data_IF_656761260251
#
_entry.id   IF_656761260251
#
_cell.length_a   1.000
_cell.length_b   1.000
_cell.length_c   1.000
_cell.angle_alpha   90.00
_cell.angle_beta   90.00
_cell.angle_gamma   90.00
#
_symmetry.space_group_name_H-M   'P 1'
#
loop_
_entity.id
_entity.type
_entity.pdbx_description
1 polymer ?
#
# COMPACT_ATOMS: atom_id res chain seq x y z
N UNK A 1 13.98 -22.54 12.78
CA UNK A 1 13.09 -23.45 13.67
C UNK A 1 12.24 -22.61 14.91
N UNK A 2 12.89 -22.50 15.77
CA UNK A 2 12.00 -22.13 17.21
C UNK A 2 11.70 -20.63 16.94
N UNK A 3 12.37 -19.41 16.40
CA UNK A 3 12.07 -18.12 16.39
C UNK A 3 10.99 -18.15 15.22
N UNK A 4 11.39 -18.76 13.89
CA UNK A 4 10.43 -18.49 12.44
C UNK A 4 8.73 -18.98 13.01
N UNK A 5 9.12 -20.04 13.94
CA UNK A 5 7.79 -20.75 14.33
C UNK A 5 6.73 -19.31 15.47
N UNK A 6 7.80 -18.68 15.86
CA UNK A 6 6.53 -18.05 16.81
C UNK A 6 6.43 -16.57 16.25
N UNK A 7 7.33 -16.31 14.78
CA UNK A 7 7.10 -15.31 13.80
C UNK A 7 6.00 -15.61 13.54
N UNK A 8 5.97 -16.94 12.96
CA UNK A 8 4.85 -17.30 11.85
C UNK A 8 3.10 -17.06 12.99
N UNK A 9 3.61 -17.52 14.21
CA UNK A 9 2.61 -17.85 15.06
C UNK A 9 1.92 -16.27 15.22
N UNK A 10 2.98 -15.05 15.32
CA UNK A 10 2.44 -13.43 15.28
C UNK A 10 2.09 -13.17 14.62
N UNK A 11 2.44 -13.43 13.37
CA UNK A 11 1.84 -12.67 12.15
C UNK A 11 0.01 -13.87 11.58
N UNK A 12 0.28 -14.94 12.11
CA UNK A 12 -1.05 -15.25 12.38
C UNK A 12 -2.32 -14.91 13.11
N UNK A 13 -1.71 -14.82 14.48
CA UNK A 13 -2.46 -13.64 15.27
C UNK A 13 -2.85 -12.43 14.97
N UNK A 14 -1.71 -11.58 14.50
CA UNK A 14 -2.08 -10.21 14.09
C UNK A 14 -2.88 -9.69 12.66
N UNK A 15 -2.42 -10.33 11.76
CA UNK A 15 -2.79 -10.29 10.25
C UNK A 15 -4.11 -10.78 9.59
N UNK A 16 -4.15 -12.48 10.26
CA UNK A 16 -5.42 -13.37 10.01
C UNK A 16 -6.33 -13.09 11.16
N UNK A 17 -5.99 -13.54 12.67
CA UNK A 17 -6.89 -14.55 13.51
C UNK A 17 -7.30 -13.34 13.75
N UNK A 18 -6.85 -11.92 13.90
CA UNK A 18 -7.59 -10.82 14.82
C UNK A 18 -7.81 -9.52 13.97
N UNK A 19 -8.24 -9.70 12.50
CA UNK A 19 -8.00 -8.98 11.57
C UNK A 19 -9.32 -9.19 10.62
N UNK A 20 -9.52 -8.10 9.49
CA UNK A 20 -10.34 -8.21 8.68
C UNK A 20 -10.48 -9.97 7.68
N UNK A 21 -9.48 -9.86 7.61
CA UNK A 21 -8.85 -11.32 7.21
C UNK A 21 -9.27 -12.75 8.12
N UNK A 22 -9.30 -12.75 9.30
CA UNK A 22 -10.88 -13.18 9.55
C UNK A 22 -11.98 -13.56 9.08
N UNK A 23 -12.78 -12.82 9.10
CA UNK A 23 -14.29 -12.72 7.86
C UNK A 23 -13.69 -13.22 6.31
N UNK A 24 -12.93 -12.44 6.29
CA UNK A 24 -12.10 -12.79 4.82
C UNK A 24 -12.15 -14.36 4.55
N UNK A 25 -12.02 -14.81 4.92
CA UNK A 25 -11.99 -16.48 5.17
C UNK A 25 -13.19 -17.18 4.91
N UNK A 26 -14.01 -16.52 6.76
CA UNK A 26 -15.44 -17.10 6.82
C UNK A 26 -16.38 -16.68 5.43
N UNK A 27 -16.42 -15.72 5.47
CA UNK A 27 -17.32 -15.66 4.02
C UNK A 27 -16.83 -16.28 2.62
N UNK A 28 -15.56 -16.51 2.22
CA UNK A 28 -14.76 -17.50 1.47
C UNK A 28 -15.60 -18.98 1.62
N UNK A 29 -14.82 -19.41 2.56
CA UNK A 29 -15.50 -20.70 3.62
C UNK A 29 -16.56 -21.47 2.69
N UNK A 30 -17.68 -20.49 3.84
CA UNK A 30 -18.94 -20.53 3.89
C UNK A 30 -19.65 -21.10 1.79
N UNK A 31 -18.68 -19.98 1.14
CA UNK A 31 -19.44 -19.83 -0.22
C UNK A 31 -19.02 -20.73 -1.34
N UNK A 32 -17.86 -21.11 -0.71
CA UNK A 32 -17.33 -22.67 -1.19
C UNK A 32 -17.77 -24.25 -0.82
N UNK A 33 -18.16 -24.51 0.62
CA UNK A 33 -18.65 -25.40 1.16
C UNK A 33 -20.28 -25.34 1.05
N UNK A 34 -20.57 -24.00 0.63
CA UNK A 34 -22.12 -24.38 0.22
C UNK A 34 -22.36 -24.14 -1.44
N UNK A 35 -20.98 -24.28 -2.13
CA UNK A 35 -20.79 -24.27 -3.46
C UNK A 35 -21.82 -23.30 -4.15
N UNK A 36 -21.85 -22.10 -3.53
CA UNK A 36 -22.45 -20.73 -4.05
C UNK A 36 -21.18 -19.69 -5.23
N UNK A 37 -20.83 -20.65 -5.63
CA UNK A 37 -20.19 -20.11 -6.76
C UNK A 37 -20.52 -19.08 -7.57
N UNK A 38 -21.53 -18.54 -7.44
CA UNK A 38 -22.22 -17.53 -8.06
C UNK A 38 -22.03 -16.53 -7.41
N UNK A 39 -22.97 -16.79 -5.98
CA UNK A 39 -22.06 -15.63 -4.99
C UNK A 39 -21.24 -15.09 -4.83
N UNK A 40 -20.38 -15.86 -5.27
CA UNK A 40 -18.68 -15.71 -5.14
C UNK A 40 -18.28 -14.93 -5.88
N UNK A 41 -18.53 -15.58 -7.61
CA UNK A 41 -18.29 -14.70 -8.72
C UNK A 41 -18.72 -13.18 -8.54
N UNK A 42 -19.96 -13.23 -8.41
CA UNK A 42 -21.19 -11.94 -8.43
C UNK A 42 -19.80 -10.81 -7.71
N UNK A 43 -19.74 -11.20 -6.12
CA UNK A 43 -18.77 -10.28 -5.03
C UNK A 43 -17.43 -10.05 -5.38
N UNK A 44 -16.84 -10.99 -6.24
CA UNK A 44 -15.31 -11.03 -6.60
C UNK A 44 -15.21 -10.17 -8.37
N UNK A 45 -16.47 -9.27 -8.58
CA UNK A 45 -16.54 -8.91 -9.66
C UNK A 45 -15.78 -7.61 -10.38
N UNK A 46 -15.46 -7.29 -11.04
CA UNK A 46 -14.48 -6.38 -11.52
C UNK A 46 -15.44 -4.94 -11.00
N UNK A 47 -14.82 -3.94 -10.11
CA UNK A 47 -15.85 -2.98 -9.60
C UNK A 47 -15.56 -1.48 -10.74
N UNK A 48 -14.86 -1.69 -12.29
CA UNK A 48 -14.44 -0.91 -13.30
C UNK A 48 -15.56 -1.46 -14.02
N UNK A 49 -16.19 -2.19 -13.93
CA UNK A 49 -17.11 -2.79 -15.01
C UNK A 49 -18.58 -2.31 -15.02
N UNK A 50 -18.44 -2.83 -13.12
CA UNK A 50 -20.27 -2.97 -12.46
C UNK A 50 -19.97 -2.12 -11.04
N UNK A 51 -20.14 -0.93 -10.58
CA UNK A 51 -19.89 -0.14 -9.68
C UNK A 51 -20.94 -0.90 -8.64
N UNK A 52 -19.91 -1.14 -7.60
CA UNK A 52 -20.83 -1.51 -6.23
C UNK A 52 -21.40 -0.59 -5.30
N UNK A 53 -22.47 -0.46 -4.83
CA UNK A 53 -22.93 0.75 -3.88
C UNK A 53 -23.33 -0.47 -2.52
N UNK A 54 -23.20 -1.42 -2.35
CA UNK A 54 -24.23 -2.14 -1.09
C UNK A 54 -22.82 -1.92 -0.05
N UNK A 55 -23.49 -1.70 0.71
CA UNK A 55 -22.38 -1.60 2.15
C UNK A 55 -21.86 -2.81 2.85
N UNK A 56 -22.62 -3.79 2.26
CA UNK A 56 -22.04 -5.50 2.89
C UNK A 56 -21.36 -5.94 2.40
N UNK A 57 -21.66 -5.56 0.48
CA UNK A 57 -20.56 -6.25 -0.16
C UNK A 57 -19.48 -5.23 -0.17
N UNK A 58 -19.23 -4.45 0.32
CA UNK A 58 -17.86 -3.35 0.37
C UNK A 58 -17.33 -4.02 1.00
N UNK A 59 -17.91 -4.22 2.65
CA UNK A 59 -17.19 -4.82 4.10
C UNK A 59 -16.85 -6.38 3.48
N UNK A 60 -17.55 -6.99 3.09
CA UNK A 60 -17.31 -8.03 2.58
C UNK A 60 -15.71 -7.82 1.51
N UNK A 61 -15.75 -7.46 0.58
CA UNK A 61 -14.68 -7.17 -0.53
C UNK A 61 -13.79 -6.67 0.50
N UNK A 62 -13.63 -5.86 1.07
CA UNK A 62 -12.59 -5.36 2.01
C UNK A 62 -11.83 -6.36 2.98
N UNK A 63 -13.09 -7.49 3.75
CA UNK A 63 -12.61 -8.07 4.31
C UNK A 63 -11.31 -9.71 3.41
N UNK A 64 -12.30 -9.48 2.12
CA UNK A 64 -11.43 -10.68 0.94
C UNK A 64 -9.89 -9.86 0.89
N UNK A 65 -9.77 -8.52 0.97
CA UNK A 65 -8.52 -8.28 0.35
C UNK A 65 -7.72 -8.01 1.66
N UNK A 66 -8.58 -7.90 2.18
CA UNK A 66 -7.01 -7.98 3.74
C UNK A 66 -6.35 -9.61 4.13
N UNK A 67 -7.28 -10.26 3.53
CA UNK A 67 -7.16 -11.88 3.16
C UNK A 67 -6.10 -12.32 2.05
N UNK A 68 -6.05 -11.58 0.59
CA UNK A 68 -5.23 -11.57 -0.02
C UNK A 68 -3.71 -11.06 0.31
N UNK A 69 -4.24 -9.79 1.30
CA UNK A 69 -2.75 -9.36 1.52
C UNK A 69 -2.23 -9.98 2.85
N UNK A 70 -3.29 -10.72 3.53
CA UNK A 70 -2.35 -11.64 4.62
C UNK A 70 -1.81 -12.69 3.87
N UNK A 71 -2.26 -13.45 2.81
CA UNK A 71 -1.40 -14.11 1.91
C UNK A 71 -0.05 -13.45 1.06
N UNK A 72 -0.41 -12.08 0.66
CA UNK A 72 0.95 -11.22 0.11
C UNK A 72 2.04 -11.71 1.22
N UNK A 73 1.45 -11.21 2.21
CA UNK A 73 2.41 -11.05 3.42
C UNK A 73 3.37 -12.18 3.84
N UNK A 74 3.04 -13.58 4.33
CA UNK A 74 3.12 -14.63 3.87
C UNK A 74 4.46 -14.78 3.27
N UNK A 75 4.11 -14.36 1.51
CA UNK A 75 5.25 -14.78 0.96
C UNK A 75 6.29 -13.78 1.00
N UNK A 76 6.31 -12.87 1.25
CA UNK A 76 7.05 -11.50 1.70
C UNK A 76 7.95 -12.27 3.20
N UNK A 77 7.24 -13.57 3.71
CA UNK A 77 7.79 -13.39 5.45
C UNK A 77 8.55 -14.65 4.68
N UNK A 78 8.38 -15.44 3.52
CA UNK A 78 8.92 -16.78 3.23
C UNK A 78 10.28 -15.99 2.75
N UNK A 79 10.01 -15.08 1.94
CA UNK A 79 11.49 -14.53 0.87
C UNK A 79 12.47 -13.85 1.78
N UNK A 80 12.23 -13.24 3.26
CA UNK A 80 13.11 -12.94 3.42
C UNK A 80 13.71 -13.98 5.19
N UNK A 81 13.32 -15.39 5.23
CA UNK A 81 13.55 -16.40 6.08
C UNK A 81 12.81 -15.74 7.14
N UNK A 82 11.66 -14.88 7.43
CA UNK A 82 10.98 -14.46 8.64
C UNK A 82 10.51 -15.59 9.00
N UNK A 83 10.05 -16.28 8.39
CA UNK A 83 8.98 -17.76 8.87
C UNK A 83 9.96 -18.84 8.14
N UNK A 84 9.87 -20.38 8.59
CA UNK A 84 10.20 -21.19 7.95
C UNK A 84 9.34 -22.00 6.47
N UNK A 85 10.47 -22.41 5.35
CA UNK A 85 9.59 -22.74 4.44
C UNK A 85 10.02 -24.39 4.37
N UNK A 86 8.99 -25.69 4.40
CA UNK A 86 7.55 -25.51 4.19
C UNK A 86 7.00 -24.86 5.29
N UNK A 87 5.99 -24.38 4.51
CA UNK A 87 4.75 -24.10 5.72
C UNK A 87 3.69 -25.26 6.14
N UNK A 88 3.33 -25.10 7.29
CA UNK A 88 2.49 -26.19 8.01
C UNK A 88 1.39 -26.17 7.45
N UNK A 89 1.26 -28.02 7.31
CA UNK A 89 0.27 -28.68 6.31
C UNK A 89 -1.58 -27.55 6.68
N UNK A 90 -1.92 -27.39 7.74
CA UNK A 90 -2.58 -26.68 7.75
C UNK A 90 -2.94 -25.47 6.99
N UNK A 91 -2.11 -24.58 7.02
CA UNK A 91 -1.78 -23.40 6.51
C UNK A 91 -1.63 -23.75 4.60
N UNK A 92 -0.76 -24.42 4.49
CA UNK A 92 -1.01 -24.92 2.96
C UNK A 92 -2.35 -25.60 2.31
N UNK A 93 -2.81 -25.97 3.33
CA UNK A 93 -4.39 -26.62 3.02
C UNK A 93 -5.06 -25.62 2.57
N UNK A 94 -5.10 -24.25 4.05
CA UNK A 94 -6.07 -23.32 3.42
C UNK A 94 -5.92 -22.42 2.67
N UNK A 95 -4.67 -22.09 2.17
CA UNK A 95 -4.04 -21.14 1.10
C UNK A 95 -4.62 -22.12 -0.24
N UNK A 96 -4.27 -23.47 -0.26
CA UNK A 96 -4.55 -24.29 -1.94
C UNK A 96 -6.46 -24.27 -1.41
N UNK A 97 -7.36 -24.55 -0.88
CA UNK A 97 -8.57 -24.20 -0.77
C UNK A 97 -9.20 -23.09 -0.74
N UNK A 98 -8.55 -21.82 -0.39
CA UNK A 98 -9.03 -20.36 -1.12
C UNK A 98 -8.67 -20.03 -1.94
N UNK A 99 -7.30 -20.01 -2.36
CA UNK A 99 -6.66 -19.44 -3.92
C UNK A 99 -6.73 -20.36 -4.74
N UNK A 100 -7.00 -21.34 -4.73
CA UNK A 100 -7.48 -22.37 -6.06
C UNK A 100 -8.46 -22.27 -6.49
N UNK A 101 -9.80 -21.93 -6.15
CA UNK A 101 -11.18 -21.25 -7.00
C UNK A 101 -10.84 -20.52 -7.81
N UNK A 102 -11.67 -20.79 -8.47
CA UNK A 102 -11.77 -20.13 -9.63
C UNK A 102 -12.19 -18.84 -9.64
N UNK A 103 -13.05 -18.03 -8.77
CA UNK A 103 -13.78 -17.25 -9.17
C UNK A 103 -12.55 -16.01 -8.07
N UNK A 104 -11.79 -16.63 -7.09
CA UNK A 104 -10.76 -15.86 -6.53
C UNK A 104 -9.63 -16.43 -7.54
N UNK A 105 -9.27 -17.18 -7.89
CA UNK A 105 -8.05 -16.86 -9.09
C UNK A 105 -8.38 -15.92 -10.03
N UNK A 106 -9.53 -15.98 -10.86
CA UNK A 106 -10.02 -15.10 -11.67
C UNK A 106 -9.71 -13.42 -10.71
N UNK A 107 -9.72 -13.02 -9.89
CA UNK A 107 -9.93 -11.73 -8.91
C UNK A 107 -8.67 -11.54 -8.89
N UNK A 108 -7.64 -11.90 -8.55
CA UNK A 108 -6.28 -11.77 -8.01
C UNK A 108 -5.29 -12.47 -9.60
N UNK A 109 -5.44 -12.67 -10.34
CA UNK A 109 -4.92 -13.07 -11.91
C UNK A 109 -5.45 -11.61 -12.97
N UNK A 110 -6.96 -11.23 -13.23
CA UNK A 110 -7.27 -10.43 -13.99
C UNK A 110 -7.78 -8.89 -13.47
N UNK A 111 -8.24 -8.84 -12.26
CA UNK A 111 -9.27 -7.83 -12.19
C UNK A 111 -8.23 -6.52 -11.36
N UNK A 112 -7.49 -6.06 -10.85
CA UNK A 112 -7.47 -6.74 -9.52
C UNK A 112 -6.14 -7.87 -9.85
N UNK A 113 -5.39 -7.70 -10.80
CA UNK A 113 -3.89 -8.58 -11.03
C UNK A 113 -2.74 -8.18 -9.29
N UNK A 114 -2.76 -9.25 -8.70
CA UNK A 114 -1.67 -9.69 -7.59
C UNK A 114 -0.90 -10.51 -7.49
N UNK A 115 0.81 -10.66 -7.71
CA UNK A 115 1.68 -11.75 -7.94
C UNK A 115 1.91 -12.33 -6.84
N UNK A 116 1.52 -11.75 -5.56
CA UNK A 116 1.91 -13.05 -3.92
C UNK A 116 0.75 -13.61 -4.14
N UNK A 117 -0.04 -13.88 -3.91
CA UNK A 117 -1.02 -14.83 -3.91
C UNK A 117 -0.74 -16.13 -5.21
N UNK A 118 -0.52 -15.77 -6.27
CA UNK A 118 -0.26 -16.68 -7.46
C UNK A 118 0.96 -17.34 -6.83
N UNK A 119 1.92 -16.83 -6.38
CA UNK A 119 3.35 -17.29 -6.00
C UNK A 119 3.31 -18.59 -4.60
N UNK A 120 2.36 -17.90 -3.83
CA UNK A 120 2.50 -18.51 -2.45
C UNK A 120 1.72 -20.00 -2.99
N UNK A 121 1.02 -19.76 -3.84
CA UNK A 121 -0.10 -20.77 -4.62
C UNK A 121 0.69 -21.93 -5.46
N UNK A 122 1.24 -21.43 -6.26
CA UNK A 122 2.45 -22.10 -7.06
C UNK A 122 3.29 -23.10 -6.26
N UNK A 123 4.34 -22.77 -5.48
CA UNK A 123 5.06 -22.98 -4.80
C UNK A 123 4.50 -24.08 -3.71
N UNK A 124 3.23 -24.09 -3.20
CA UNK A 124 2.63 -25.14 -2.54
C UNK A 124 2.38 -25.74 -3.43
N UNK A 125 1.66 -26.01 -4.61
CA UNK A 125 1.00 -27.18 -5.54
C UNK A 125 2.51 -28.06 -6.11
N UNK A 126 3.75 -27.28 -5.82
CA UNK A 126 4.63 -28.41 -6.97
C UNK A 126 5.77 -28.47 -5.50
N UNK A 127 5.60 -28.11 -4.15
CA UNK A 127 6.88 -28.41 -2.86
C UNK A 127 7.43 -27.52 -3.25
N UNK A 128 8.10 -26.54 -4.44
CA UNK A 128 9.03 -26.10 -4.25
C UNK A 128 9.18 -24.39 -4.25
N UNK A 129 9.59 -24.40 -2.95
CA UNK A 129 9.41 -22.73 -2.59
C UNK A 129 11.01 -22.45 -2.67
N UNK A 130 10.81 -21.43 -2.83
CA UNK A 130 12.23 -20.16 -3.37
C UNK A 130 13.16 -20.40 -1.85
N UNK A 131 14.48 -20.64 -2.42
CA UNK A 131 15.51 -21.10 -1.74
C UNK A 131 16.25 -19.67 -1.82
N UNK A 132 15.94 -18.31 -0.51
CA UNK A 132 16.65 -17.39 -1.04
C UNK A 132 18.55 -17.75 -0.19
N UNK A 133 19.56 -17.46 -1.16
CA UNK A 133 20.79 -17.61 -0.88
C UNK A 133 21.24 -16.69 0.46
N UNK A 134 20.74 -16.75 1.59
CA UNK A 134 21.63 -16.56 2.92
C UNK A 134 21.52 -15.10 3.09
N UNK A 135 21.23 -13.97 2.92
CA UNK A 135 21.12 -12.49 3.51
C UNK A 135 20.79 -12.19 4.64
N UNK A 136 21.54 -12.59 5.47
CA UNK A 136 21.31 -12.18 7.28
C UNK A 136 20.22 -11.06 7.18
N UNK A 137 20.30 -10.12 6.80
CA UNK A 137 19.68 -8.98 6.57
C UNK A 137 17.98 -8.81 5.96
N UNK A 138 17.89 -10.11 5.74
CA UNK A 138 16.63 -10.53 5.28
C UNK A 138 15.12 -10.27 6.39
N UNK A 139 15.50 -10.82 7.31
CA UNK A 139 14.59 -10.67 8.54
C UNK A 139 14.12 -9.22 8.99
N UNK A 140 15.80 -8.31 9.23
CA UNK A 140 15.73 -7.23 9.54
C UNK A 140 15.03 -6.25 8.81
N UNK A 141 14.73 -6.11 7.51
CA UNK A 141 14.49 -5.97 6.48
C UNK A 141 12.91 -5.97 6.31
N UNK A 142 12.19 -7.33 6.99
CA UNK A 142 11.00 -7.53 7.27
C UNK A 142 10.28 -6.83 8.00
N UNK A 143 11.30 -7.06 9.39
CA UNK A 143 10.87 -6.13 10.69
C UNK A 143 10.42 -4.39 10.26
N UNK A 144 11.56 -3.99 9.48
CA UNK A 144 10.90 -2.48 8.84
C UNK A 144 9.87 -2.43 7.68
N UNK A 145 9.86 -3.49 6.98
CA UNK A 145 8.59 -3.51 6.28
C UNK A 145 7.01 -3.80 6.87
N UNK A 146 6.84 -4.56 8.08
CA UNK A 146 5.96 -4.61 9.18
C UNK A 146 5.88 -3.17 9.60
N UNK A 147 6.96 -2.57 9.96
CA UNK A 147 6.65 -0.95 10.87
C UNK A 147 5.88 -0.51 9.77
N UNK A 148 6.34 -0.04 8.27
CA UNK A 148 6.04 0.99 8.02
C UNK A 148 4.50 0.60 7.08
N UNK A 149 4.24 -0.93 7.05
CA UNK A 149 2.87 -1.51 6.43
C UNK A 149 1.48 -1.04 7.43
N UNK A 150 2.07 -1.45 9.02
CA UNK A 150 1.11 -1.13 10.15
C UNK A 150 1.04 0.23 10.20
N UNK A 151 1.94 1.30 10.61
CA UNK A 151 1.84 2.24 10.01
C UNK A 151 1.04 3.07 8.79
N UNK A 152 1.22 2.34 7.68
CA UNK A 152 0.02 3.00 6.69
C UNK A 152 -1.11 2.53 6.61
N UNK A 153 -1.45 1.34 6.92
CA UNK A 153 -2.44 0.98 7.23
C UNK A 153 -3.70 1.36 8.40
N UNK A 154 -2.40 1.71 9.64
CA UNK A 154 -3.21 2.32 10.33
C UNK A 154 -3.38 3.75 10.81
N UNK A 155 -2.91 4.83 10.01
CA UNK A 155 -2.86 5.83 10.28
C UNK A 155 -4.06 6.58 9.54
N UNK A 156 -5.39 7.22 10.17
CA UNK A 156 -6.29 7.67 9.94
C UNK A 156 -6.40 8.56 8.75
N UNK A 157 -5.05 9.48 8.73
CA UNK A 157 -4.69 10.72 8.24
C UNK A 157 -4.61 10.06 6.36
N UNK A 158 -3.33 9.71 6.50
CA UNK A 158 -3.12 8.60 5.49
C UNK A 158 -3.85 7.99 4.77
N UNK A 159 -4.86 6.86 5.42
CA UNK A 159 -6.02 6.11 4.40
C UNK A 159 -7.37 7.56 3.83
N UNK A 160 -7.42 8.32 4.74
CA UNK A 160 -8.19 9.55 4.18
C UNK A 160 -7.90 10.48 3.35
N UNK A 161 -6.19 9.95 3.18
CA UNK A 161 -5.77 10.98 1.58
C UNK A 161 -5.71 9.57 0.03
N UNK A 162 -4.96 8.57 0.88
CA UNK A 162 -5.26 7.41 -0.43
C UNK A 162 -6.95 7.32 -0.61
N UNK A 163 -7.61 7.37 0.27
CA UNK A 163 -9.08 7.28 -0.54
C UNK A 163 -9.49 8.58 -0.92
N UNK A 164 -9.51 9.51 -0.62
CA UNK A 164 -9.76 11.04 -1.92
C UNK A 164 -8.88 11.11 -3.28
N UNK A 165 -7.43 10.81 -2.73
CA UNK A 165 -7.06 10.38 -4.17
C UNK A 165 -7.13 9.29 -5.05
N UNK A 166 -7.91 8.46 -5.10
CA UNK A 166 -8.48 7.32 -5.51
C UNK A 166 -10.29 7.57 -5.95
N UNK A 167 -10.23 8.85 -5.79
CA UNK A 167 -11.77 9.18 -6.32
C UNK A 167 -12.59 9.04 -4.38
N UNK A 168 -12.36 8.89 -3.94
CA UNK A 168 -13.26 9.10 -2.72
C UNK A 168 -13.44 10.69 -2.41
N UNK A 169 -14.61 10.93 -1.84
CA UNK A 169 -15.24 12.47 -1.34
C UNK A 169 -15.27 12.62 -0.29
N UNK A 170 -15.02 13.94 0.52
CA UNK A 170 -15.44 14.15 1.84
C UNK A 170 -16.92 14.58 2.21
N UNK A 171 -17.79 14.57 1.96
CA UNK A 171 -19.00 15.24 2.10
C UNK A 171 -19.66 15.85 0.17
N UNK A 172 -18.65 16.72 0.11
CA UNK A 172 -18.93 17.59 -1.38
C UNK A 172 -17.25 17.54 -1.79
N UNK A 173 -16.77 17.56 -1.52
CA UNK A 173 -14.98 18.01 -1.29
C UNK A 173 -14.56 16.77 -1.49
N UNK A 174 -13.51 17.40 -2.97
CA UNK A 174 -13.31 16.32 -4.15
C UNK A 174 -11.47 15.86 -3.77
N UNK A 175 -10.70 15.95 -4.66
CA UNK A 175 -9.21 15.57 -4.66
C UNK A 175 -8.66 17.37 -5.54
N UNK A 176 -9.89 17.36 -6.41
CA UNK A 176 -9.61 18.88 -7.17
C UNK A 176 -9.99 20.15 -6.51
N UNK A 177 -10.55 19.59 -5.36
CA UNK A 177 -10.94 21.02 -4.57
C UNK A 177 -9.75 21.29 -3.24
N UNK A 178 -9.07 20.14 -3.01
CA UNK A 178 -7.81 19.86 -2.00
C UNK A 178 -6.97 20.71 -2.79
N UNK A 179 -6.95 20.22 -4.54
CA UNK A 179 -5.39 20.94 -5.55
C UNK A 179 -6.15 22.63 -5.18
N UNK A 180 -7.01 22.72 -5.31
CA UNK A 180 -7.76 24.45 -5.56
C UNK A 180 -7.13 24.92 -4.19
N UNK A 181 -7.14 24.18 -2.70
CA UNK A 181 -7.06 24.54 -1.56
C UNK A 181 -5.60 25.24 -1.69
N UNK A 182 -4.52 24.22 -1.82
CA UNK A 182 -3.14 24.32 -2.00
C UNK A 182 -2.51 25.21 -2.99
N UNK A 183 -3.03 25.21 -4.26
CA UNK A 183 -3.22 26.34 -5.04
C UNK A 183 -3.04 28.00 -4.38
N UNK A 184 -4.50 27.91 -3.45
CA UNK A 184 -4.58 29.34 -3.10
C UNK A 184 -4.94 29.83 -2.11
N UNK A 185 -3.28 30.94 -2.01
CA UNK A 185 -2.52 31.56 -1.04
C UNK A 185 -3.68 32.36 -0.06
N UNK A 186 -5.12 32.59 0.09
CA UNK A 186 -5.73 33.37 0.67
C UNK A 186 -7.03 32.40 1.64
N UNK A 187 -7.25 30.94 1.14
CA UNK A 187 -8.43 30.07 1.62
C UNK A 187 -8.04 29.31 2.86
N UNK A 188 -7.13 29.35 2.98
CA UNK A 188 -6.45 29.06 4.99
C UNK A 188 -7.07 30.02 5.48
N UNK A 189 -8.12 30.38 5.39
CA UNK A 189 -9.48 31.09 6.60
C UNK A 189 -10.02 29.75 6.76
N UNK A 190 -9.23 28.69 7.93
CA UNK A 190 -9.44 27.80 8.91
C UNK A 190 -11.35 28.55 9.40
N UNK A 191 -12.26 28.63 9.11
CA UNK A 191 -13.31 28.59 9.53
C UNK A 191 -13.03 27.39 10.68
N UNK A 192 -14.07 27.06 11.62
CA UNK A 192 -14.23 26.18 13.08
C UNK A 192 -15.15 25.28 12.46
N UNK A 193 -15.59 25.42 11.39
CA UNK A 193 -16.96 24.38 10.82
C UNK A 193 -16.19 22.96 10.83
N UNK A 194 -16.81 21.94 10.75
CA UNK A 194 -16.34 20.66 10.58
C UNK A 194 -14.98 20.22 9.79
N UNK A 195 -15.65 20.41 8.12
CA UNK A 195 -15.29 20.92 6.82
C UNK A 195 -13.64 20.63 6.97
N UNK A 196 -13.16 22.35 7.63
CA UNK A 196 -11.56 22.24 7.93
C UNK A 196 -10.60 21.60 8.70
N UNK A 197 -11.59 20.97 9.74
CA UNK A 197 -10.46 20.10 10.40
C UNK A 197 -10.27 18.57 9.56
N UNK A 198 -11.36 18.20 8.72
CA UNK A 198 -11.28 17.13 7.87
C UNK A 198 -10.30 17.30 6.35
N UNK A 199 -10.01 18.74 5.77
CA UNK A 199 -9.09 19.51 4.62
C UNK A 199 -7.80 18.99 5.66
N UNK A 200 -7.67 20.00 6.72
CA UNK A 200 -6.49 19.68 7.91
C UNK A 200 -6.08 18.32 7.95
N UNK A 201 -6.75 17.26 8.08
CA UNK A 201 -6.25 15.58 7.97
C UNK A 201 -6.01 15.62 6.68
N UNK A 202 -6.12 15.91 5.84
CA UNK A 202 -5.67 15.57 4.48
C UNK A 202 -4.58 16.15 3.98
N UNK A 203 -4.07 17.19 5.09
CA UNK A 203 -2.53 17.68 4.79
C UNK A 203 -1.51 17.03 5.49
N UNK A 204 -2.34 16.54 6.29
CA UNK A 204 -1.68 15.77 7.54
C UNK A 204 -1.09 14.46 7.32
N UNK A 205 -2.10 13.87 6.74
CA UNK A 205 -2.37 12.57 5.42
C UNK A 205 -1.08 12.74 4.30
N UNK A 206 -0.71 13.78 3.77
CA UNK A 206 -0.07 13.96 2.72
C UNK A 206 1.50 14.03 3.08
N UNK A 207 1.73 15.06 4.29
CA UNK A 207 3.23 15.07 5.01
C UNK A 207 3.43 13.62 5.63
N UNK A 208 2.16 13.19 6.25
CA UNK A 208 2.72 11.67 6.65
C UNK A 208 2.64 10.76 5.33
N UNK A 209 2.39 10.64 4.70
CA UNK A 209 2.81 9.63 3.07
C UNK A 209 3.80 10.34 2.57
N UNK A 210 4.76 11.44 2.96
CA UNK A 210 5.37 11.80 2.08
C UNK A 210 6.66 11.07 2.83
N UNK A 211 6.10 11.23 4.11
CA UNK A 211 7.52 10.49 5.07
C UNK A 211 7.66 9.06 4.79
N UNK A 212 6.51 8.13 4.77
CA UNK A 212 6.37 7.04 4.65
C UNK A 212 7.34 6.32 3.07
N UNK A 213 6.28 7.25 2.10
CA UNK A 213 7.32 6.84 0.79
C UNK A 213 8.83 7.59 0.51
N UNK A 214 9.43 8.11 1.81
CA UNK A 214 10.78 8.26 1.96
C UNK A 214 11.18 7.04 2.54
N UNK A 215 10.63 6.71 3.57
CA UNK A 215 11.54 5.40 4.50
C UNK A 215 11.32 3.92 3.60
N UNK A 216 10.06 3.86 2.73
CA UNK A 216 9.74 2.78 1.95
C UNK A 216 10.47 2.55 0.64
N UNK A 217 10.92 3.77 0.04
CA UNK A 217 11.73 4.09 -1.17
C UNK A 217 13.23 3.12 -0.68
N UNK A 218 13.51 3.96 0.65
CA UNK A 218 15.45 3.50 1.25
C UNK A 218 15.07 2.24 2.02
N UNK A 219 13.71 1.69 2.08
CA UNK A 219 13.37 0.31 2.72
C UNK A 219 14.23 -0.45 1.31
N UNK A 220 13.37 -0.53 0.17
CA UNK A 220 13.65 -1.04 -1.22
C UNK A 220 14.86 -0.46 -1.39
N UNK A 221 15.75 0.27 -1.46
CA UNK A 221 17.60 0.57 -2.02
C UNK A 221 18.19 -0.13 -0.91
N UNK A 222 17.66 -0.41 0.40
CA UNK A 222 18.51 -1.41 1.50
C UNK A 222 18.16 -3.15 1.00
N UNK A 223 17.21 -3.19 0.17
CA UNK A 223 16.61 -4.28 -0.34
C UNK A 223 17.42 -4.79 -1.90
N UNK A 224 18.38 -4.03 -2.32
CA UNK A 224 19.34 -3.78 -4.08
C UNK A 224 19.09 -5.08 -4.05
N UNK A 225 20.42 -5.83 -3.10
CA UNK A 225 21.42 -7.46 -2.86
C UNK A 225 20.40 -8.02 -2.73
N UNK A 226 19.18 -7.98 -2.71
CA UNK A 226 18.04 -9.48 -2.71
C UNK A 226 16.47 -8.84 -3.79
N UNK A 227 17.29 -8.76 -5.09
CA UNK A 227 15.99 -8.66 -5.82
C UNK A 227 14.86 -9.35 -5.98
N UNK A 228 14.43 -10.61 -5.65
CA UNK A 228 13.22 -11.01 -4.79
C UNK A 228 12.40 -10.83 -3.96
N UNK A 229 13.44 -10.33 -2.78
CA UNK A 229 12.55 -9.70 -1.53
C UNK A 229 12.13 -7.72 -1.72
N UNK A 230 12.90 -7.50 -2.56
CA UNK A 230 12.93 -6.31 -3.00
C UNK A 230 11.27 -5.78 -3.84
N UNK A 231 11.46 -6.91 -5.06
CA UNK A 231 9.99 -7.22 -5.82
C UNK A 231 8.65 -6.77 -4.99
N UNK A 232 8.90 -8.11 -4.09
CA UNK A 232 8.15 -8.83 -3.77
C UNK A 232 7.35 -7.78 -2.67
N UNK A 233 8.20 -7.10 -1.56
CA UNK A 233 8.15 -5.94 -0.87
C UNK A 233 7.27 -4.87 -1.92
N UNK A 234 8.09 -4.43 -3.05
CA UNK A 234 7.34 -3.43 -4.18
C UNK A 234 6.03 -3.99 -4.11
N UNK A 235 5.97 -5.15 -4.96
CA UNK A 235 4.48 -5.81 -5.13
C UNK A 235 3.51 -5.80 -4.29
N UNK A 236 3.52 -5.72 -2.60
CA UNK A 236 3.00 -5.74 -1.89
C UNK A 236 2.06 -4.11 -1.48
N UNK A 237 2.68 -3.73 -1.71
CA UNK A 237 2.21 -1.61 -2.08
C UNK A 237 1.90 -1.59 -3.91
N UNK A 238 2.30 -2.65 -4.60
CA UNK A 238 1.98 -2.43 -6.00
C UNK A 238 0.93 -1.12 -6.47
N UNK A 239 -0.33 -1.45 -6.18
CA UNK A 239 -1.69 -1.06 -6.08
C UNK A 239 -1.57 0.65 -6.54
N UNK A 240 -0.38 1.25 -5.17
CA UNK A 240 -0.32 2.45 -5.24
C UNK A 240 0.35 2.70 -6.04
N UNK A 241 1.48 2.10 -6.91
CA UNK A 241 2.83 2.45 -7.44
C UNK A 241 3.07 2.03 -9.16
N UNK A 242 2.52 0.96 -9.78
CA UNK A 242 2.71 0.52 -10.56
C UNK A 242 1.69 0.68 -11.89
N UNK A 243 1.38 1.76 -11.90
CA UNK A 243 0.63 2.75 -12.56
C UNK A 243 0.99 4.41 -12.17
N UNK A 244 1.60 5.00 -13.37
CA UNK A 244 1.16 6.17 -13.33
C UNK A 244 0.02 7.09 -13.88
N UNK A 245 -0.80 5.83 -14.24
CA UNK A 245 -2.02 5.82 -14.94
C UNK A 245 -3.17 5.71 -13.50
N UNK A 246 -2.39 5.54 -11.94
CA UNK A 246 -2.90 5.63 -10.87
C UNK A 246 -3.69 6.68 -10.60
N UNK A 247 -4.79 6.45 -9.81
CA UNK A 247 -5.50 8.08 -9.52
C UNK A 247 -4.22 8.44 -8.26
N UNK A 248 -3.76 7.33 -7.50
CA UNK A 248 -3.13 8.12 -6.44
C UNK A 248 -1.50 8.37 -6.59
N UNK A 249 -1.02 8.21 -7.84
CA UNK A 249 0.24 8.77 -8.24
C UNK A 249 -0.07 9.85 -8.93
N UNK A 250 -1.46 10.09 -10.10
CA UNK A 250 -1.43 11.27 -10.48
C UNK A 250 -1.86 12.19 -9.67
N UNK A 251 -2.94 12.18 -8.27
CA UNK A 251 -2.85 13.57 -7.84
C UNK A 251 -1.69 13.58 -6.59
N UNK A 252 -0.69 12.48 -6.30
CA UNK A 252 0.46 13.18 -6.04
C UNK A 252 1.00 13.87 -6.28
N UNK A 253 1.41 13.62 -7.75
CA UNK A 253 2.52 14.63 -8.40
C UNK A 253 1.82 16.09 -8.92
N UNK A 254 0.41 15.70 -8.95
CA UNK A 254 -0.10 17.20 -9.50
C UNK A 254 -0.11 17.86 -7.76
N UNK A 255 0.02 17.49 -6.66
CA UNK A 255 -0.41 17.86 -5.20
C UNK A 255 1.13 18.39 -5.51
N UNK A 256 2.38 17.89 -5.36
CA UNK A 256 3.77 17.96 -5.97
C UNK A 256 4.17 18.91 -6.46
N UNK A 257 3.57 19.39 -7.86
CA UNK A 257 3.92 20.54 -8.22
C UNK A 257 2.96 21.49 -7.90
N UNK A 258 1.87 21.62 -7.68
CA UNK A 258 1.30 22.99 -7.17
C UNK A 258 1.78 23.11 -6.00
N UNK A 259 2.70 22.51 -5.11
CA UNK A 259 3.32 23.14 -3.39
C UNK A 259 4.83 24.10 -4.12
N UNK A 260 5.25 23.21 -4.97
CA UNK A 260 6.70 23.21 -5.43
C UNK A 260 6.02 24.91 -5.95
N UNK A 261 4.69 25.42 -7.14
CA UNK A 261 4.38 26.23 -7.59
C UNK A 261 4.05 27.11 -6.56
N UNK A 262 3.31 27.25 -5.35
CA UNK A 262 3.51 28.35 -4.41
C UNK A 262 4.84 28.58 -3.76
N UNK A 263 5.53 27.53 -3.54
CA UNK A 263 7.03 27.48 -3.04
C UNK A 263 7.65 28.59 -3.39
N UNK A 264 8.34 28.60 -5.01
CA UNK A 264 8.64 29.25 -5.57
C UNK A 264 7.53 30.75 -5.71
N UNK A 265 6.54 30.80 -5.72
CA UNK A 265 5.68 31.87 -5.64
C UNK A 265 5.58 32.70 -4.17
N UNK A 266 6.48 31.94 -3.13
CA UNK A 266 6.31 32.99 -1.33
C UNK A 266 7.54 33.58 -1.99
N UNK A 267 7.20 35.71 -1.87
CA UNK A 267 7.35 36.76 -1.61
C UNK A 267 8.35 36.28 -0.15
N UNK A 268 9.51 36.36 0.21
CA UNK A 268 10.43 36.27 1.52
C UNK A 268 9.37 37.77 2.70
N UNK A 269 9.06 38.40 2.10
CA UNK A 269 8.10 39.51 3.03
C UNK A 269 6.78 39.43 3.17
N UNK A 270 6.03 38.60 2.28
CA UNK A 270 5.24 38.84 2.71
C UNK A 270 4.97 37.56 3.90
N UNK A 271 5.11 36.90 3.66
CA UNK A 271 5.77 35.94 4.80
C UNK A 271 6.23 36.15 6.20
N UNK A 272 7.02 37.38 6.47
CA UNK A 272 7.18 37.16 7.47
C UNK A 272 6.23 38.47 7.93
N UNK A 273 5.39 38.92 7.26
CA UNK A 273 4.32 40.01 7.53
C UNK A 273 2.91 39.48 7.72
N UNK A 274 3.00 38.41 7.52
CA UNK A 274 1.37 37.14 7.33
C UNK A 274 1.10 37.40 9.13
N UNK A 275 0.34 37.80 9.51
CA UNK A 275 -0.34 37.03 10.98
C UNK A 275 -0.72 35.82 11.30
N UNK A 276 0.10 34.82 11.95
CA UNK A 276 -0.06 33.74 12.47
C UNK A 276 1.32 32.99 11.46
N UNK A 277 2.38 33.73 11.03
CA UNK A 277 3.62 33.20 10.54
C UNK A 277 4.41 32.23 11.55
N UNK A 278 4.53 31.18 11.25
CA UNK A 278 5.89 30.71 12.32
C UNK A 278 7.16 31.27 11.81
N UNK A 279 7.11 31.25 10.65
CA UNK A 279 8.78 31.96 9.93
C UNK A 279 8.93 33.37 10.38
N UNK A 280 9.77 33.95 11.06
CA UNK A 280 9.87 35.24 11.75
C UNK A 280 11.28 36.21 11.27
N UNK A 281 12.12 35.37 10.66
CA UNK A 281 13.41 36.29 9.96
C UNK A 281 13.55 35.95 8.39
N UNK A 282 14.20 36.66 7.63
CA UNK A 282 14.98 36.17 6.52
C UNK A 282 15.42 35.11 6.50
N UNK A 283 16.66 34.88 7.30
CA UNK A 283 17.20 33.80 8.04
C UNK A 283 16.27 32.55 7.75
N UNK A 284 15.25 31.90 8.83
CA UNK A 284 14.59 31.04 8.76
C UNK A 284 13.93 30.47 6.88
N UNK A 285 13.90 31.76 6.46
CA UNK A 285 12.62 31.58 4.97
C UNK A 285 13.87 31.03 3.85
N UNK A 286 15.44 31.39 4.40
CA UNK A 286 16.23 31.02 3.10
C UNK A 286 16.34 29.38 3.87
N UNK A 287 16.71 29.62 4.81
CA UNK A 287 17.15 27.61 5.44
C UNK A 287 15.90 26.90 5.01
N UNK A 288 14.69 27.70 5.23
CA UNK A 288 13.78 26.75 4.79
C UNK A 288 13.70 26.35 3.37
N UNK A 289 13.87 27.66 2.72
CA UNK A 289 13.99 27.20 0.65
C UNK A 289 15.10 26.34 0.85
N UNK A 290 16.28 26.52 1.31
CA UNK A 290 17.54 25.50 1.43
C UNK A 290 17.25 23.95 1.39
N UNK A 291 16.26 24.09 2.48
CA UNK A 291 15.97 22.69 2.61
C UNK A 291 14.73 21.97 2.15
N UNK A 292 14.09 23.14 1.24
CA UNK A 292 13.23 22.72 -0.11
C UNK A 292 13.77 21.71 -0.94
N UNK A 293 15.31 21.21 -0.83
CA UNK A 293 15.46 19.83 -1.37
C UNK A 293 15.09 18.68 -1.05
N UNK A 294 14.67 18.37 0.43
CA UNK A 294 13.67 17.44 0.58
C UNK A 294 12.13 16.98 -0.66
N UNK A 295 11.73 18.17 -1.17
CA UNK A 295 10.70 17.96 -2.13
C UNK A 295 11.49 17.12 -3.44
N UNK A 296 12.50 17.07 -3.68
CA UNK A 296 13.77 16.92 -4.75
C UNK A 296 13.97 15.11 -4.50
N UNK A 297 13.97 15.17 -2.96
CA UNK A 297 14.28 13.62 -2.72
C UNK A 297 13.09 13.36 -2.81
N UNK A 298 11.62 14.10 -2.63
CA UNK A 298 10.40 12.78 -2.65
C UNK A 298 9.93 12.57 -3.93
N UNK A 299 10.13 13.69 -5.01
CA UNK A 299 10.24 13.11 -5.96
C UNK A 299 11.36 12.36 -6.29
N UNK A 300 12.41 12.07 -6.25
CA UNK A 300 13.43 10.91 -6.53
C UNK A 300 12.73 9.37 -5.76
N UNK A 301 12.27 10.15 -4.68
CA UNK A 301 11.78 8.49 -4.36
C UNK A 301 10.26 8.37 -4.84
N UNK A 302 9.60 9.07 -5.34
CA UNK A 302 8.76 8.86 -6.18
C UNK A 302 9.16 8.05 -7.52
N UNK A 303 10.00 8.88 -8.34
CA UNK A 303 10.25 8.42 -9.71
C UNK A 303 10.79 6.89 -9.20
N UNK A 304 11.76 6.41 -8.20
CA UNK A 304 12.17 5.57 -8.04
C UNK A 304 11.04 4.17 -7.36
N UNK A 305 9.91 4.46 -6.59
CA UNK A 305 8.74 3.67 -6.63
C UNK A 305 7.66 3.32 -7.44
N UNK A 306 8.00 4.20 -8.56
CA UNK A 306 6.67 4.04 -9.86
C UNK A 306 7.77 3.36 -11.38
N UNK A 307 9.07 3.40 -11.09
CA UNK A 307 9.55 2.15 -11.53
C UNK A 307 9.47 0.66 -11.70
N UNK A 308 8.62 0.23 -13.28
CA UNK A 308 8.52 -1.18 -13.00
C UNK A 308 9.22 -1.97 -13.41
N UNK A 309 10.53 -1.78 -12.82
CA UNK A 309 11.85 -2.28 -13.19
C UNK A 309 12.03 -2.79 -11.95
N UNK A 310 11.15 -2.41 -10.74
CA UNK A 310 11.39 -3.04 -9.64
C UNK A 310 10.09 -4.34 -9.36
N UNK A 311 9.28 -4.55 -10.72
CA UNK A 311 8.21 -5.42 -10.45
C UNK A 311 9.24 -7.04 -11.53
N UNK A 312 10.25 -6.46 -12.10
CA UNK A 312 10.91 -7.54 -13.13
C UNK A 312 11.13 -8.75 -12.16
N UNK A 313 12.00 -8.82 -11.39
CA UNK A 313 12.40 -10.06 -10.56
C UNK A 313 11.21 -10.97 -10.32
N UNK A 314 10.25 -10.55 -9.63
CA UNK A 314 9.38 -11.29 -9.04
C UNK A 314 8.14 -11.69 -10.48
N UNK A 315 8.29 -11.28 -11.65
CA UNK A 315 7.48 -11.72 -12.92
C UNK A 315 8.34 -12.69 -13.31
N UNK A 316 9.75 -12.71 -13.39
CA UNK A 316 10.56 -13.72 -14.17
C UNK A 316 10.46 -14.86 -13.02
N UNK A 317 10.30 -14.60 -11.52
CA UNK A 317 10.81 -15.88 -10.81
C UNK A 317 8.81 -16.78 -11.07
N UNK A 318 7.86 -15.52 -11.18
CA UNK A 318 6.29 -16.39 -11.68
C UNK A 318 5.98 -17.18 -12.97
N UNK A 319 7.05 -17.10 -14.24
CA UNK A 319 7.01 -17.01 -14.97
C UNK A 319 8.34 -18.72 -15.17
N UNK A 320 9.04 -18.90 -14.47
CA UNK A 320 9.97 -19.85 -14.29
C UNK A 320 9.10 -20.69 -13.26
N UNK A 321 8.19 -20.65 -12.86
CA UNK A 321 7.27 -21.16 -11.83
C UNK A 321 6.18 -22.09 -12.71
N UNK A 322 6.27 -22.02 -13.60
CA UNK A 322 5.30 -22.51 -14.87
C UNK A 322 5.42 -24.26 -15.45
N UNK A 323 4.36 -24.89 -14.41
CA UNK A 323 3.48 -26.31 -15.02
C UNK A 323 4.84 -27.08 -16.27
N UNK A 324 5.10 -28.33 -15.95
CA UNK A 324 5.17 -29.17 -17.09
C UNK A 324 4.26 -30.02 -16.70
#
# INVERSE_FOLDING_TARGET
>A
MKAQSLNLDILLKQYRNQSKAEKGFEIIAELLEDNDLSKLDKLLRNHHVESVSDSNEIEARENINELLDFYSLLQVALFSDYISAPLSPKITDEIDFILNSKPLQKYYTENYPSVLPQLILKQIKVDEYFKNNINIQGKVIFDRFLILNQFSKRDDDIQLLLWMYNSGSIGRYTVEDFHQLLESKHNFKVDNNQNSITLNKILWGLTKFTHFINDYAQLLRDCQFNPILQSAIWHYHSNWFNSQKSKIGYNLNITLQIIKKSFSQFNSKDLIYTPRSYLSTIEEIKDWKTNANHLESIETDIEYLFNSDLAQPLHNLNNSLNYN
#
